data_IF_957851662065
#
_entry.id   IF_957851662065
#
_cell.length_a   1.000
_cell.length_b   1.000
_cell.length_c   1.000
_cell.angle_alpha   90.00
_cell.angle_beta   90.00
_cell.angle_gamma   90.00
#
_symmetry.space_group_name_H-M   'P 1'
#
loop_
_entity.id
_entity.type
_entity.pdbx_description
1 polymer ?
#
# COMPACT_ATOMS: atom_id res chain seq x y z
N UNK A 1 -52.46 31.78 2.36
CA UNK A 1 -51.79 31.22 1.41
C UNK A 1 -50.30 32.04 1.25
N UNK A 2 -49.59 31.52 1.81
CA UNK A 2 -47.86 32.11 1.73
C UNK A 2 -47.23 31.49 1.40
N UNK A 3 -46.91 31.10 -0.18
CA UNK A 3 -45.81 30.66 -0.85
C UNK A 3 -44.57 31.00 -0.56
N UNK A 4 -43.82 30.71 0.11
CA UNK A 4 -42.43 30.86 0.20
C UNK A 4 -41.90 30.66 -0.95
N UNK A 5 -41.57 31.79 -1.31
CA UNK A 5 -40.78 32.10 -2.82
C UNK A 5 -39.24 31.26 -2.67
N UNK A 6 -39.51 30.29 -3.87
CA UNK A 6 -38.27 29.17 -3.66
C UNK A 6 -37.00 30.64 -4.15
N UNK A 7 -35.98 30.47 -3.10
CA UNK A 7 -34.63 31.01 -3.55
C UNK A 7 -34.15 30.55 -5.05
N UNK A 8 -34.51 31.78 -5.97
CA UNK A 8 -33.52 31.18 -7.33
C UNK A 8 -31.63 31.45 -7.37
N UNK A 9 -31.96 29.82 -7.16
CA UNK A 9 -30.14 29.94 -7.39
C UNK A 9 -29.48 30.56 -8.77
N UNK A 10 -28.47 31.61 -8.89
CA UNK A 10 -27.78 32.00 -9.81
C UNK A 10 -26.82 31.54 -9.88
N UNK A 11 -26.21 31.12 -11.14
CA UNK A 11 -24.75 30.78 -11.78
C UNK A 11 -23.79 31.79 -11.58
N UNK A 12 -22.62 31.39 -11.09
CA UNK A 12 -21.32 32.04 -10.91
C UNK A 12 -21.16 32.89 -12.24
N UNK A 13 -21.34 32.28 -13.64
CA UNK A 13 -21.23 33.06 -15.18
C UNK A 13 -22.21 34.19 -14.93
N UNK A 14 -23.32 34.03 -14.59
CA UNK A 14 -24.45 35.19 -14.82
C UNK A 14 -23.60 36.02 -13.59
N UNK A 15 -23.19 36.09 -12.72
CA UNK A 15 -22.84 37.03 -11.44
C UNK A 15 -21.86 37.71 -12.48
N UNK A 16 -20.72 37.11 -13.27
CA UNK A 16 -20.00 37.78 -13.75
C UNK A 16 -20.15 38.57 -14.95
N UNK A 17 -20.70 38.09 -15.46
CA UNK A 17 -21.77 38.83 -16.70
C UNK A 17 -22.41 40.27 -16.08
N UNK A 18 -23.01 39.93 -15.00
CA UNK A 18 -23.41 41.35 -14.23
C UNK A 18 -22.78 42.40 -14.27
N UNK A 19 -21.46 41.91 -13.19
CA UNK A 19 -20.66 42.85 -13.29
C UNK A 19 -19.17 43.49 -14.14
N UNK A 20 -19.49 42.55 -15.51
CA UNK A 20 -18.98 43.33 -16.56
C UNK A 20 -19.69 44.27 -16.94
N UNK A 21 -21.18 43.91 -17.35
CA UNK A 21 -21.85 44.94 -17.99
C UNK A 21 -21.57 46.14 -16.95
N UNK A 22 -21.85 46.20 -15.65
CA UNK A 22 -21.90 47.47 -15.10
C UNK A 22 -20.42 47.73 -15.01
N UNK A 23 -19.27 47.33 -15.25
CA UNK A 23 -18.37 48.21 -15.51
C UNK A 23 -17.79 48.47 -16.94
N UNK A 24 -19.21 48.20 -17.66
CA UNK A 24 -18.61 48.96 -18.88
C UNK A 24 -19.85 50.08 -18.85
N UNK A 25 -20.31 50.43 -18.12
CA UNK A 25 -20.94 51.99 -17.66
C UNK A 25 -22.83 51.65 -17.72
N UNK A 26 -22.96 50.44 -17.73
CA UNK A 26 -24.48 50.18 -17.32
C UNK A 26 -25.14 50.46 -16.12
N UNK A 27 -26.03 51.34 -16.31
CA UNK A 27 -26.58 51.86 -15.45
C UNK A 27 -27.28 50.12 -14.07
N UNK A 28 -27.47 50.54 -12.74
CA UNK A 28 -27.88 49.44 -11.75
C UNK A 28 -29.51 48.98 -11.96
N UNK A 29 -30.55 50.87 -12.32
CA UNK A 29 -31.45 50.11 -12.86
C UNK A 29 -31.37 49.22 -14.35
N UNK A 30 -30.42 49.39 -14.94
CA UNK A 30 -31.02 48.41 -16.28
C UNK A 30 -30.48 47.30 -16.13
N UNK A 31 -29.60 46.90 -15.41
CA UNK A 31 -29.34 45.55 -14.52
C UNK A 31 -30.59 44.82 -13.78
N UNK A 32 -30.80 45.64 -13.06
CA UNK A 32 -31.97 44.80 -12.32
C UNK A 32 -33.18 44.63 -13.33
N UNK A 33 -33.54 45.16 -14.23
CA UNK A 33 -34.54 44.97 -15.32
C UNK A 33 -34.17 43.97 -16.20
N UNK A 34 -32.80 43.97 -16.73
CA UNK A 34 -32.34 42.89 -17.45
C UNK A 34 -32.31 41.39 -16.87
N UNK A 35 -32.26 41.68 -15.86
CA UNK A 35 -31.89 40.12 -14.87
C UNK A 35 -32.63 39.42 -14.08
N UNK A 36 -33.61 40.44 -14.42
CA UNK A 36 -34.88 40.66 -13.04
C UNK A 36 -34.39 39.86 -11.79
N UNK A 37 -33.58 41.00 -10.93
CA UNK A 37 -33.22 40.97 -9.86
C UNK A 37 -33.33 41.54 -9.09
N UNK A 38 -33.39 41.71 -7.48
CA UNK A 38 -33.87 42.64 -6.54
C UNK A 38 -32.71 43.55 -6.60
N UNK A 39 -32.44 45.04 -6.38
CA UNK A 39 -31.58 45.93 -6.17
C UNK A 39 -30.39 45.39 -5.60
N UNK A 40 -30.93 45.25 -4.29
CA UNK A 40 -29.82 44.63 -3.20
C UNK A 40 -29.21 43.29 -3.37
N UNK A 41 -29.61 42.37 -4.30
CA UNK A 41 -28.76 41.28 -4.50
C UNK A 41 -27.84 41.98 -5.68
N UNK A 42 -28.11 42.66 -6.58
CA UNK A 42 -27.00 43.24 -7.65
C UNK A 42 -26.14 43.65 -6.75
N UNK A 43 -26.34 44.61 -6.06
CA UNK A 43 -25.51 46.01 -4.92
C UNK A 43 -24.34 44.82 -4.59
N UNK A 44 -25.28 43.62 -3.63
CA UNK A 44 -24.26 42.56 -3.36
C UNK A 44 -23.35 41.60 -3.99
N UNK A 45 -23.70 41.53 -5.47
CA UNK A 45 -22.62 40.89 -6.48
C UNK A 45 -21.44 42.13 -6.67
N UNK A 46 -21.89 43.40 -6.30
CA UNK A 46 -20.83 44.34 -6.87
C UNK A 46 -19.91 44.85 -5.61
N UNK A 47 -20.64 44.86 -4.93
CA UNK A 47 -19.85 44.72 -3.21
C UNK A 47 -18.78 43.63 -3.04
N UNK A 48 -19.33 42.83 -3.61
CA UNK A 48 -18.07 41.26 -3.70
C UNK A 48 -17.26 40.91 -4.86
N UNK A 49 -17.29 42.38 -5.70
CA UNK A 49 -17.01 41.67 -7.29
C UNK A 49 -15.37 41.28 -7.50
N UNK A 50 -14.21 41.61 -6.42
CA UNK A 50 -13.23 41.17 -6.31
C UNK A 50 -13.34 39.58 -6.10
N UNK A 51 -13.83 39.18 -5.05
CA UNK A 51 -13.91 37.52 -4.67
C UNK A 51 -14.66 36.87 -5.38
N UNK A 52 -16.01 37.21 -6.43
CA UNK A 52 -16.16 36.97 -7.27
C UNK A 52 -15.70 36.48 -8.64
N UNK A 53 -14.88 37.16 -8.98
CA UNK A 53 -13.81 37.60 -10.48
C UNK A 53 -12.36 36.65 -9.95
N UNK A 54 -12.02 36.55 -9.03
CA UNK A 54 -10.60 35.75 -8.58
C UNK A 54 -11.77 34.14 -8.02
N UNK A 55 -12.24 33.83 -7.74
CA UNK A 55 -13.11 32.26 -7.95
C UNK A 55 -12.75 31.55 -9.20
N UNK A 56 -11.15 30.94 -9.58
CA UNK A 56 -11.10 30.07 -10.45
C UNK A 56 -12.13 28.35 -10.03
N UNK A 57 -12.79 28.14 -11.10
CA UNK A 57 -13.10 27.38 -11.47
C UNK A 57 -12.29 26.23 -12.41
N UNK A 58 -12.10 25.17 -11.93
CA UNK A 58 -11.76 23.77 -12.74
C UNK A 58 -12.94 23.17 -13.31
N UNK A 59 -12.67 23.17 -14.65
CA UNK A 59 -13.82 22.41 -15.77
C UNK A 59 -14.16 21.13 -15.28
N UNK A 60 -14.75 20.71 -13.56
CA UNK A 60 -15.33 19.88 -13.55
C UNK A 60 -15.99 19.83 -12.26
N UNK A 61 -17.27 19.51 -12.10
CA UNK A 61 -18.25 20.37 -10.69
C UNK A 61 -19.28 21.17 -11.31
N UNK A 62 -19.59 21.35 -12.43
CA UNK A 62 -20.85 21.94 -12.18
C UNK A 62 -22.16 21.63 -10.74
N UNK A 63 -21.74 21.79 -9.54
CA UNK A 63 -23.34 22.49 -9.20
C UNK A 63 -22.97 22.91 -7.65
N UNK A 64 -23.05 23.73 -6.80
CA UNK A 64 -23.54 23.84 -5.79
C UNK A 64 -22.49 24.25 -4.37
N UNK A 65 -21.30 25.07 -5.00
CA UNK A 65 -20.41 25.76 -3.54
C UNK A 65 -20.98 26.79 -2.97
N UNK A 66 -21.46 26.84 -1.81
CA UNK A 66 -21.55 27.79 -0.49
C UNK A 66 -20.68 28.04 -0.59
N UNK A 67 -20.23 29.77 -0.13
CA UNK A 67 -19.11 30.54 0.41
C UNK A 67 -18.15 30.25 1.65
N UNK A 68 -18.30 29.15 2.05
CA UNK A 68 -17.50 28.96 3.04
C UNK A 68 -16.34 28.18 2.82
N UNK A 69 -15.49 28.76 2.38
CA UNK A 69 -13.59 28.16 2.35
C UNK A 69 -13.70 27.41 2.64
N UNK A 70 -13.84 25.86 2.86
CA UNK A 70 -13.70 24.59 3.75
C UNK A 70 -12.09 25.08 3.96
N UNK A 71 -11.69 24.75 5.10
CA UNK A 71 -10.22 24.87 5.82
C UNK A 71 -9.18 23.58 5.22
N UNK A 72 -8.10 24.20 4.37
CA UNK A 72 -7.36 23.12 3.67
C UNK A 72 -7.00 21.94 4.42
N UNK A 73 -6.81 21.62 5.89
CA UNK A 73 -6.03 20.48 6.70
C UNK A 73 -7.58 19.78 6.33
N UNK A 74 -8.93 20.36 6.23
CA UNK A 74 -10.34 19.12 6.27
C UNK A 74 -10.30 18.95 5.18
N UNK A 75 -9.35 19.05 3.92
CA UNK A 75 -9.69 18.56 2.23
C UNK A 75 -8.44 17.58 2.42
N UNK A 76 -7.54 17.78 2.63
CA UNK A 76 -5.93 17.08 2.93
C UNK A 76 -6.73 15.78 3.74
N UNK A 77 -7.02 16.39 4.62
CA UNK A 77 -7.65 15.29 5.92
C UNK A 77 -8.42 13.76 5.29
N UNK A 78 -9.56 14.52 3.99
CA UNK A 78 -9.97 13.73 3.54
C UNK A 78 -9.87 12.92 2.26
N UNK A 79 -9.08 13.80 1.90
CA UNK A 79 -8.03 12.93 0.77
C UNK A 79 -7.46 11.31 1.01
N UNK A 80 -6.36 11.89 2.61
CA UNK A 80 -5.51 11.15 3.05
C UNK A 80 -6.27 9.59 3.13
N UNK A 81 -7.90 10.37 3.59
CA UNK A 81 -8.90 9.26 4.34
C UNK A 81 -9.23 8.22 3.10
N UNK A 82 -9.38 8.65 2.31
CA UNK A 82 -10.04 8.15 1.44
C UNK A 82 -8.89 7.22 0.81
N UNK A 83 -7.46 7.37 0.95
CA UNK A 83 -6.02 6.61 0.21
C UNK A 83 -6.38 5.56 1.21
N UNK A 84 -6.56 5.68 2.65
CA UNK A 84 -6.70 4.58 3.98
C UNK A 84 -7.59 3.69 3.80
N UNK A 85 -8.73 4.16 3.50
CA UNK A 85 -10.14 3.40 2.95
C UNK A 85 -9.57 2.77 1.60
N UNK A 86 -9.54 2.95 1.08
CA UNK A 86 -8.74 2.24 -0.81
C UNK A 86 -7.95 0.66 -0.25
N UNK A 87 -6.99 1.26 0.67
CA UNK A 87 -5.82 0.12 1.11
C UNK A 87 -6.73 -0.82 2.29
N UNK A 88 -7.24 -0.34 3.18
CA UNK A 88 -8.10 -1.21 3.95
C UNK A 88 -9.02 -2.15 3.10
N UNK A 89 -9.21 -2.01 2.24
CA UNK A 89 -10.44 -2.19 1.35
C UNK A 89 -9.21 -3.26 0.70
N UNK A 90 -8.32 -3.19 -0.05
CA UNK A 90 -7.97 -4.01 -1.13
C UNK A 90 -7.24 -5.17 -0.03
N UNK A 91 -6.99 -4.14 1.09
CA UNK A 91 -6.21 -5.96 2.15
C UNK A 91 -7.80 -6.72 2.87
N UNK A 92 -8.75 -6.53 2.18
CA UNK A 92 -9.89 -7.47 2.92
C UNK A 92 -10.51 -7.26 3.91
N UNK A 93 -9.95 -5.79 4.66
CA UNK A 93 -10.42 -5.17 5.96
C UNK A 93 -12.06 -4.39 6.07
N UNK A 94 -12.81 -4.91 6.96
CA UNK A 94 -13.50 -4.33 6.89
C UNK A 94 -13.83 -3.18 7.63
N UNK A 95 -13.96 -1.50 7.36
CA UNK A 95 -13.58 -0.60 8.13
C UNK A 95 -15.11 0.40 8.06
N UNK A 96 -15.63 0.18 9.75
CA UNK A 96 -16.45 0.92 9.94
C UNK A 96 -16.94 2.46 10.60
N UNK A 97 -17.88 2.84 10.07
CA UNK A 97 -17.78 4.35 10.89
C UNK A 97 -17.05 4.88 11.74
N UNK A 98 -16.60 3.80 12.97
CA UNK A 98 -16.09 4.02 14.15
C UNK A 98 -14.47 4.70 13.83
N UNK A 99 -13.94 2.91 12.98
CA UNK A 99 -12.44 3.09 12.69
C UNK A 99 -12.76 4.56 11.83
N UNK A 100 -13.31 4.18 10.50
CA UNK A 100 -13.23 5.95 9.83
C UNK A 100 -12.77 6.94 10.67
N UNK A 101 -13.85 7.19 11.90
CA UNK A 101 -13.68 8.66 12.29
C UNK A 101 -12.53 8.32 13.29
N UNK A 102 -12.36 7.59 14.12
CA UNK A 102 -10.86 7.41 14.73
C UNK A 102 -9.55 7.55 13.80
N UNK A 103 -9.35 7.30 12.29
CA UNK A 103 -8.36 7.61 11.74
C UNK A 103 -8.49 9.09 11.08
N UNK A 104 -10.07 9.42 10.93
CA UNK A 104 -9.74 10.65 10.64
C UNK A 104 -9.45 12.14 11.35
N UNK A 105 -9.55 11.33 12.39
CA UNK A 105 -9.33 12.10 13.93
C UNK A 105 -8.05 12.07 14.29
N UNK A 106 -7.20 11.15 13.61
CA UNK A 106 -5.58 10.82 13.66
C UNK A 106 -5.07 11.79 12.62
N UNK A 107 -5.30 11.79 11.61
CA UNK A 107 -4.75 12.16 10.33
C UNK A 107 -4.97 13.59 10.65
N UNK A 108 -6.27 14.55 10.69
CA UNK A 108 -6.37 15.63 11.30
C UNK A 108 -5.48 15.91 12.37
N UNK A 109 -5.37 15.53 13.58
CA UNK A 109 -4.47 15.94 14.10
C UNK A 109 -3.08 16.02 13.89
N UNK A 110 -2.93 15.17 13.43
CA UNK A 110 -1.31 15.14 12.50
C UNK A 110 -0.89 16.52 11.44
N UNK A 111 -1.87 16.91 10.69
CA UNK A 111 -1.64 17.94 9.84
C UNK A 111 -1.71 19.09 10.53
N UNK A 112 -2.51 19.06 11.53
CA UNK A 112 -2.32 20.36 12.54
C UNK A 112 -1.71 20.79 13.84
N UNK A 113 -0.29 19.36 14.28
CA UNK A 113 0.07 19.80 14.94
C UNK A 113 1.28 20.55 15.16
N UNK A 114 1.75 21.27 14.33
CA UNK A 114 2.53 23.00 14.56
C UNK A 114 1.58 23.58 13.88
N UNK A 115 0.29 23.59 13.72
CA UNK A 115 -0.38 24.83 13.72
C UNK A 115 -1.79 25.28 14.88
N UNK A 116 -0.51 27.02 15.30
CA UNK A 116 -1.11 27.49 16.27
C UNK A 116 -2.62 27.79 16.71
N UNK A 117 -3.07 28.26 15.22
CA UNK A 117 -4.91 28.55 15.16
C UNK A 117 -5.67 27.55 14.78
N UNK A 118 -5.13 26.18 15.39
CA UNK A 118 -6.27 25.10 14.26
C UNK A 118 -7.66 24.92 15.35
N UNK A 119 -8.88 24.69 14.53
CA UNK A 119 -9.59 24.49 14.77
C UNK A 119 -9.92 22.98 15.19
N UNK A 120 -10.77 22.68 16.31
CA UNK A 120 -10.91 21.04 16.72
C UNK A 120 -11.59 20.70 15.83
N UNK A 121 -11.50 19.50 14.81
CA UNK A 121 -12.21 18.74 13.75
C UNK A 121 -13.03 17.39 15.15
N UNK A 122 -14.52 18.06 14.83
CA UNK A 122 -15.63 16.88 15.20
C UNK A 122 -16.01 16.12 14.27
N UNK A 123 -15.53 14.50 14.05
CA UNK A 123 -15.79 13.48 13.51
C UNK A 123 -17.21 13.23 14.06
N UNK A 124 -18.33 13.99 13.73
CA UNK A 124 -19.40 14.00 13.92
C UNK A 124 -20.33 12.88 12.66
N UNK A 125 -21.27 12.47 13.49
CA UNK A 125 -22.18 11.54 12.22
C UNK A 125 -22.78 12.67 10.80
N UNK A 126 -22.78 13.57 10.90
CA UNK A 126 -23.20 14.48 9.63
C UNK A 126 -21.86 15.04 8.84
N UNK A 127 -20.72 15.16 9.65
CA UNK A 127 -19.64 15.08 8.67
C UNK A 127 -18.95 13.91 8.19
N UNK A 128 -19.22 12.90 8.85
CA UNK A 128 -19.03 11.17 8.05
C UNK A 128 -20.19 10.90 6.86
N UNK A 129 -21.20 11.51 7.23
CA UNK A 129 -22.34 11.48 6.11
C UNK A 129 -22.34 12.59 4.96
N UNK A 130 -21.54 13.39 5.25
CA UNK A 130 -21.25 14.15 3.80
C UNK A 130 -20.02 14.09 2.93
N UNK A 131 -18.96 13.59 4.06
CA UNK A 131 -17.95 12.75 3.20
C UNK A 131 -17.87 11.96 2.32
N UNK A 132 -18.94 10.84 2.90
CA UNK A 132 -19.48 9.44 2.57
C UNK A 132 -19.65 10.08 0.98
N UNK A 133 -20.92 11.20 0.86
CA UNK A 133 -21.37 11.54 -0.38
C UNK A 133 -20.54 12.33 -1.13
N UNK A 134 -19.52 12.87 -0.65
CA UNK A 134 -18.53 13.23 -1.36
C UNK A 134 -17.56 12.44 -2.21
N UNK A 135 -17.08 11.51 -1.54
CA UNK A 135 -16.21 11.07 -1.93
C UNK A 135 -16.74 9.33 -2.89
N UNK A 136 -18.16 9.29 -2.88
CA UNK A 136 -18.61 8.00 -3.90
C UNK A 136 -18.68 6.99 -2.72
N UNK A 137 -18.58 6.63 -1.49
CA UNK A 137 -18.21 5.65 -0.53
C UNK A 137 -19.58 5.58 -0.32
N UNK A 138 -20.37 4.47 -0.13
CA UNK A 138 -21.80 3.54 0.22
C UNK A 138 -21.32 2.61 1.50
N UNK A 139 -22.28 2.67 2.09
CA UNK A 139 -22.07 1.86 2.88
C UNK A 139 -23.07 0.80 2.76
N UNK A 140 -22.37 -0.31 2.35
CA UNK A 140 -23.03 -1.44 1.53
C UNK A 140 -22.59 -2.69 2.42
N UNK A 141 -23.83 -2.87 3.02
CA UNK A 141 -23.91 -3.76 4.51
C UNK A 141 -23.56 -5.26 3.44
N UNK A 142 -22.09 -6.20 3.98
CA UNK A 142 -21.49 -6.95 3.42
C UNK A 142 -21.64 -8.18 3.00
N UNK A 143 -23.34 -8.05 2.55
CA UNK A 143 -24.16 -9.27 1.53
C UNK A 143 -23.46 -8.93 0.06
N UNK A 144 -23.16 -7.91 -0.06
CA UNK A 144 -23.26 -6.97 -1.50
C UNK A 144 -21.33 -7.06 -2.50
N UNK A 145 -20.62 -6.43 -1.33
CA UNK A 145 -18.95 -6.11 -2.01
C UNK A 145 -18.39 -7.88 -2.12
N UNK A 146 -18.68 -8.44 -0.67
CA UNK A 146 -17.96 -9.64 -0.44
C UNK A 146 -18.55 -10.38 -1.92
N UNK A 147 -19.98 -10.50 -1.80
CA UNK A 147 -20.61 -11.52 -3.04
C UNK A 147 -19.73 -11.19 -4.62
N UNK A 148 -19.58 -10.18 -4.85
CA UNK A 148 -19.61 -9.21 -6.20
C UNK A 148 -17.95 -9.43 -6.23
N UNK A 149 -17.39 -9.88 -5.47
CA UNK A 149 -15.52 -9.91 -5.26
C UNK A 149 -15.41 -11.53 -5.68
N UNK A 150 -16.34 -12.04 -4.75
CA UNK A 150 -16.10 -13.83 -4.92
C UNK A 150 -16.31 -14.06 -6.39
N UNK A 151 -17.66 -13.63 -6.88
CA UNK A 151 -17.60 -13.81 -8.18
C UNK A 151 -16.78 -13.57 -9.05
N UNK A 152 -15.83 -12.04 -9.22
CA UNK A 152 -14.71 -11.28 -9.71
C UNK A 152 -13.90 -12.53 -10.05
N UNK A 153 -13.74 -12.72 -8.31
CA UNK A 153 -12.50 -13.95 -8.60
C UNK A 153 -13.11 -15.56 -8.64
N UNK A 154 -13.64 -15.97 -8.35
CA UNK A 154 -14.41 -17.05 -9.03
C UNK A 154 -14.24 -17.30 -11.02
N UNK A 155 -14.71 -16.38 -11.53
CA UNK A 155 -14.61 -15.87 -12.53
C UNK A 155 -13.38 -15.73 -13.32
N UNK A 156 -12.47 -15.00 -12.53
CA UNK A 156 -10.79 -14.43 -13.25
C UNK A 156 -10.06 -16.43 -13.18
N UNK A 157 -10.41 -16.88 -11.81
CA UNK A 157 -10.01 -18.45 -11.69
C UNK A 157 -10.36 -19.51 -12.78
N UNK A 158 -11.58 -19.29 -13.32
CA UNK A 158 -11.53 -20.26 -14.60
C UNK A 158 -11.32 -19.60 -16.06
N UNK A 159 -11.81 -17.97 -16.34
CA UNK A 159 -10.56 -17.25 -16.95
C UNK A 159 -9.37 -17.48 -17.50
N UNK A 160 -8.88 -17.63 -15.71
CA UNK A 160 -7.35 -17.41 -15.71
C UNK A 160 -6.56 -19.20 -16.59
N UNK A 161 -7.46 -20.68 -15.73
CA UNK A 161 -7.32 -21.45 -15.96
C UNK A 161 -7.62 -22.21 -17.56
N UNK A 162 -8.09 -21.23 -18.31
CA UNK A 162 -8.70 -21.47 -19.57
C UNK A 162 -7.33 -21.28 -20.46
N UNK A 163 -6.81 -19.62 -19.89
CA UNK A 163 -5.93 -19.26 -20.43
C UNK A 163 -4.37 -19.79 -19.98
N UNK A 164 -4.37 -20.51 -18.95
CA UNK A 164 -3.35 -21.33 -18.99
C UNK A 164 -3.12 -22.72 -19.79
N UNK A 165 -4.36 -23.06 -20.10
CA UNK A 165 -4.26 -24.38 -21.07
C UNK A 165 -4.85 -23.98 -22.26
N UNK A 166 -4.86 -22.83 -22.81
CA UNK A 166 -4.70 -22.79 -24.47
C UNK A 166 -3.57 -22.09 -24.54
N UNK A 167 -2.94 -21.75 -23.99
CA UNK A 167 -1.60 -21.05 -24.12
C UNK A 167 -0.45 -22.28 -23.91
N UNK A 168 -0.49 -23.44 -23.10
CA UNK A 168 0.25 -24.13 -22.81
C UNK A 168 1.54 -23.81 -21.96
N UNK A 169 1.06 -23.12 -20.72
CA UNK A 169 1.77 -22.56 -19.49
C UNK A 169 1.96 -23.85 -18.63
N UNK A 170 3.32 -23.79 -18.54
CA UNK A 170 3.70 -24.60 -17.18
C UNK A 170 3.80 -24.48 -15.75
N UNK A 171 3.73 -24.54 -14.75
CA UNK A 171 4.32 -24.34 -13.32
C UNK A 171 5.00 -23.45 -13.50
N UNK A 172 6.06 -23.78 -13.77
CA UNK A 172 7.72 -23.50 -13.72
C UNK A 172 7.79 -21.96 -14.30
N UNK A 173 6.45 -21.45 -15.56
CA UNK A 173 6.90 -20.25 -16.39
C UNK A 173 5.53 -19.63 -15.64
N UNK A 174 4.93 -19.71 -14.82
CA UNK A 174 3.81 -18.89 -14.19
C UNK A 174 4.39 -18.20 -12.05
N UNK A 175 4.82 -16.61 -12.73
CA UNK A 175 4.71 -16.03 -11.09
C UNK A 175 4.32 -15.00 -10.80
N UNK A 176 4.23 -15.03 -9.75
CA UNK A 176 3.77 -13.48 -8.48
C UNK A 176 4.37 -13.58 -7.99
N UNK A 177 4.25 -11.72 -7.49
CA UNK A 177 5.01 -11.18 -6.23
C UNK A 177 4.28 -10.52 -5.50
N UNK A 178 4.75 -9.90 -4.46
CA UNK A 178 4.20 -9.24 -3.61
C UNK A 178 5.15 -8.10 -2.36
N UNK A 179 4.55 -7.57 -2.30
CA UNK A 179 5.22 -6.82 -1.47
C UNK A 179 4.51 -6.60 0.53
N UNK A 180 5.84 -6.92 1.00
CA UNK A 180 5.50 -6.97 2.38
C UNK A 180 6.44 -6.33 2.80
N UNK A 181 5.74 -5.43 3.94
CA UNK A 181 6.52 -5.10 5.45
C UNK A 181 7.05 -6.23 6.28
N UNK A 182 8.25 -5.85 6.61
CA UNK A 182 9.16 -6.40 8.12
C UNK A 182 9.72 -4.99 8.94
N UNK A 183 9.13 -5.43 10.16
CA UNK A 183 9.81 -4.50 10.91
C UNK A 183 10.88 -5.20 11.72
N UNK A 184 12.08 -5.30 11.15
CA UNK A 184 13.59 -6.60 11.35
C UNK A 184 14.01 -6.29 12.45
N UNK A 185 13.07 -5.03 13.31
CA UNK A 185 14.18 -4.83 14.87
C UNK A 185 12.67 -5.17 15.72
N UNK A 186 11.64 -6.27 15.27
CA UNK A 186 10.40 -6.13 16.84
C UNK A 186 10.83 -7.14 17.39
N UNK A 187 10.88 -7.35 18.79
CA UNK A 187 10.42 -8.16 19.28
C UNK A 187 9.21 -8.50 19.91
N UNK A 188 9.28 -9.63 20.54
CA UNK A 188 7.41 -10.06 21.22
C UNK A 188 7.37 -9.45 22.02
N UNK A 189 6.23 -8.77 22.24
CA UNK A 189 5.34 -7.78 23.57
C UNK A 189 5.77 -7.76 24.54
N UNK A 190 6.38 -9.39 25.55
CA UNK A 190 6.24 -9.21 26.66
C UNK A 190 8.07 -9.52 27.19
N UNK A 191 8.65 -9.46 26.28
CA UNK A 191 10.14 -9.26 26.50
C UNK A 191 10.99 -7.77 27.39
N UNK A 192 11.80 -8.64 28.44
CA UNK A 192 12.07 -7.17 28.56
C UNK A 192 12.63 -5.88 28.16
N UNK A 193 13.16 -6.23 27.22
CA UNK A 193 13.43 -5.39 26.46
C UNK A 193 12.65 -4.30 25.59
N UNK A 194 11.32 -4.81 25.24
CA UNK A 194 10.06 -4.10 25.11
C UNK A 194 9.59 -3.32 26.14
N UNK A 195 9.59 -3.87 26.99
CA UNK A 195 9.20 -2.75 28.85
C UNK A 195 10.24 -1.72 28.79
N UNK A 196 11.51 -2.01 28.98
CA UNK A 196 12.01 -1.03 28.78
C UNK A 196 12.23 0.06 28.31
N UNK A 197 12.36 0.04 26.29
CA UNK A 197 11.58 0.72 25.36
C UNK A 197 10.97 1.22 25.20
N UNK A 198 9.48 1.07 25.88
CA UNK A 198 7.95 1.51 26.19
C UNK A 198 8.21 2.42 26.98
N UNK A 199 8.90 2.13 28.28
CA UNK A 199 9.24 3.61 28.91
C UNK A 199 10.18 4.36 28.72
N UNK A 200 11.06 4.00 27.86
CA UNK A 200 11.69 5.38 27.80
C UNK A 200 11.29 6.63 26.66
N UNK A 201 11.29 7.47 27.22
CA UNK A 201 10.88 8.79 26.14
C UNK A 201 11.71 8.67 24.83
N UNK A 202 10.92 8.94 23.95
CA UNK A 202 11.25 9.42 22.65
C UNK A 202 11.98 8.21 21.24
N UNK A 203 12.60 6.82 22.01
CA UNK A 203 13.09 6.29 21.52
C UNK A 203 12.07 5.12 21.12
N UNK A 204 11.45 5.02 19.61
CA UNK A 204 10.48 3.74 19.17
C UNK A 204 11.45 2.71 18.20
N UNK A 205 12.91 1.89 18.88
CA UNK A 205 13.58 1.26 17.77
C UNK A 205 12.05 0.25 16.84
N UNK A 206 10.98 -0.29 17.68
CA UNK A 206 10.17 -1.33 17.28
C UNK A 206 9.05 -0.46 16.20
N UNK A 207 9.88 0.26 15.33
CA UNK A 207 9.09 1.01 14.04
C UNK A 207 10.09 0.96 13.03
N UNK A 208 11.23 0.53 12.71
CA UNK A 208 12.40 0.63 12.26
C UNK A 208 11.81 -0.33 11.09
N UNK A 209 11.43 -0.06 9.99
CA UNK A 209 10.46 -0.77 8.84
C UNK A 209 11.23 -1.39 7.60
N UNK A 210 11.63 -2.38 6.65
CA UNK A 210 11.71 -1.98 5.39
C UNK A 210 10.40 -3.17 4.85
N UNK A 211 10.76 -2.69 3.51
CA UNK A 211 9.78 -3.36 2.71
C UNK A 211 10.20 -4.48 1.53
N UNK A 212 9.99 -5.55 1.30
CA UNK A 212 10.34 -6.63 0.60
C UNK A 212 9.23 -6.65 -0.75
N UNK A 213 9.76 -7.11 -1.97
CA UNK A 213 9.37 -7.54 -2.88
C UNK A 213 9.38 -8.97 -2.67
N UNK A 214 8.85 -9.85 -2.54
CA UNK A 214 8.98 -11.55 -3.21
C UNK A 214 8.02 -11.87 -4.19
N UNK A 215 8.76 -12.94 -4.81
CA UNK A 215 8.59 -13.13 -5.74
C UNK A 215 8.90 -15.13 -6.29
N UNK A 216 7.83 -15.59 -6.59
CA UNK A 216 8.24 -17.12 -7.32
C UNK A 216 7.31 -17.62 -8.16
N UNK A 217 7.82 -19.27 -8.36
CA UNK A 217 7.01 -19.82 -9.58
C UNK A 217 5.81 -20.53 -9.38
N UNK A 218 4.71 -21.04 -9.69
CA UNK A 218 3.87 -21.87 -9.11
C UNK A 218 4.18 -23.10 -9.29
N UNK A 219 5.55 -23.69 -9.55
CA UNK A 219 6.14 -24.87 -9.30
C UNK A 219 6.89 -24.98 -7.84
N UNK A 220 7.04 -23.87 -7.40
CA UNK A 220 7.79 -23.75 -6.24
C UNK A 220 9.50 -23.89 -6.32
N UNK A 221 9.74 -24.14 -7.29
CA UNK A 221 11.48 -24.51 -7.50
C UNK A 221 12.10 -23.33 -7.68
N UNK A 222 11.20 -22.27 -8.55
CA UNK A 222 11.67 -20.45 -8.76
C UNK A 222 11.47 -19.81 -7.43
N UNK A 223 12.49 -19.02 -6.99
CA UNK A 223 12.53 -18.03 -6.31
C UNK A 223 13.28 -16.76 -6.63
N UNK A 224 12.89 -15.63 -7.08
CA UNK A 224 13.69 -14.77 -7.75
C UNK A 224 13.96 -13.83 -6.30
N UNK A 225 15.35 -13.57 -6.69
CA UNK A 225 16.26 -12.21 -5.66
C UNK A 225 15.36 -11.50 -5.49
N UNK A 226 14.88 -11.10 -4.13
CA UNK A 226 14.12 -10.01 -3.49
C UNK A 226 14.43 -8.19 -4.17
N UNK A 227 13.51 -7.40 -4.29
CA UNK A 227 13.88 -6.22 -3.72
C UNK A 227 13.44 -5.55 -1.96
N UNK A 228 15.11 -5.34 -1.56
CA UNK A 228 14.99 -4.76 -0.30
C UNK A 228 14.59 -3.38 -0.50
N UNK A 229 13.65 -2.35 -0.09
CA UNK A 229 13.74 -1.04 0.10
C UNK A 229 13.46 -0.67 1.30
N UNK A 230 15.02 0.34 1.76
CA UNK A 230 15.07 0.83 3.09
C UNK A 230 14.97 1.91 2.98
N UNK A 231 15.40 2.90 4.46
CA UNK A 231 14.92 4.20 4.45
C UNK A 231 16.65 5.16 3.92
N UNK A 232 17.65 4.41 4.22
CA UNK A 232 18.97 4.86 4.13
C UNK A 232 19.38 4.12 2.69
N UNK A 233 20.20 5.03 1.79
CA UNK A 233 21.16 4.36 0.58
C UNK A 233 22.42 4.16 1.22
N UNK A 234 22.36 4.36 2.19
CA UNK A 234 23.87 4.15 2.78
C UNK A 234 23.89 4.13 4.39
N UNK A 235 23.48 2.53 4.89
CA UNK A 235 23.54 2.91 6.00
C UNK A 235 25.02 2.32 6.98
N UNK A 236 25.16 2.62 8.02
CA UNK A 236 26.41 2.51 8.79
C UNK A 236 27.28 1.69 8.84
N UNK A 237 26.43 0.41 8.98
CA UNK A 237 26.54 -0.91 8.92
C UNK A 237 27.45 -1.20 7.84
N UNK A 238 26.98 -0.69 6.51
CA UNK A 238 27.47 -1.41 4.99
C UNK A 238 28.95 -0.40 4.44
N UNK A 239 29.52 1.01 5.85
CA UNK A 239 30.59 1.04 5.92
C UNK A 239 31.45 0.17 6.76
N UNK A 240 30.78 -0.30 8.37
CA UNK A 240 31.69 -1.20 8.96
C UNK A 240 32.06 -2.45 8.26
N UNK A 241 30.97 -3.11 7.60
CA UNK A 241 30.88 -4.72 6.71
C UNK A 241 31.21 -4.32 5.46
N UNK A 242 32.02 -3.12 5.13
CA UNK A 242 32.67 -3.37 4.11
C UNK A 242 31.60 -4.10 2.39
N UNK A 243 30.32 -3.35 2.46
CA UNK A 243 29.41 -4.22 1.95
C UNK A 243 29.15 -3.68 0.26
N UNK A 244 29.41 -4.57 -0.73
CA UNK A 244 29.63 -4.52 -1.93
C UNK A 244 27.46 -4.95 -2.50
N UNK A 245 26.66 -3.56 -2.55
CA UNK A 245 25.88 -3.69 -2.79
C UNK A 245 25.14 -4.93 -3.91
N UNK A 246 25.99 -4.83 -4.57
CA UNK A 246 25.75 -6.07 -5.71
C UNK A 246 25.94 -7.40 -5.56
N UNK A 247 26.31 -7.45 -4.56
CA UNK A 247 27.01 -8.65 -3.99
C UNK A 247 25.93 -9.28 -2.64
N UNK A 248 25.03 -8.11 -2.45
CA UNK A 248 24.15 -8.73 -1.94
C UNK A 248 23.02 -9.53 -2.17
N UNK A 249 22.14 -10.53 -1.04
CA UNK A 249 21.04 -11.40 -2.20
C UNK A 249 19.79 -10.43 -2.13
N UNK A 250 19.74 -9.50 -1.91
CA UNK A 250 18.23 -8.69 -2.62
C UNK A 250 19.11 -7.58 -3.40
N UNK A 251 18.08 -7.18 -4.38
CA UNK A 251 18.28 -5.88 -4.99
C UNK A 251 18.14 -4.77 -4.12
N UNK A 252 19.41 -4.15 -3.37
CA UNK A 252 19.16 -3.06 -2.44
C UNK A 252 18.65 -1.73 -2.89
N UNK A 253 17.82 -1.22 -2.48
CA UNK A 253 17.44 0.21 -2.94
C UNK A 253 16.76 0.86 -1.67
N UNK A 254 16.87 2.51 -1.83
CA UNK A 254 16.39 3.35 -0.67
C UNK A 254 15.32 3.99 -1.35
N UNK A 255 14.35 4.59 -0.03
CA UNK A 255 13.25 5.32 -0.37
C UNK A 255 13.52 5.36 1.33
N UNK A 256 13.14 6.91 1.42
CA UNK A 256 12.61 7.63 2.68
C UNK A 256 11.36 7.10 3.36
N UNK A 257 10.51 6.70 3.02
CA UNK A 257 10.01 5.96 3.23
C UNK A 257 9.70 4.01 3.13
N UNK A 258 11.06 3.75 3.09
CA UNK A 258 11.23 2.33 2.74
C UNK A 258 9.91 1.76 1.64
N UNK A 259 9.37 2.06 1.21
CA UNK A 259 8.58 1.65 0.26
C UNK A 259 8.78 1.73 -1.22
N UNK A 260 8.84 0.32 -1.42
CA UNK A 260 8.35 0.36 -3.10
C UNK A 260 7.67 1.40 -3.87
N UNK A 261 8.06 1.71 -4.66
CA UNK A 261 6.98 2.89 -5.58
C UNK A 261 7.64 1.97 -7.25
N UNK A 262 6.67 2.81 -8.15
CA UNK A 262 6.45 2.25 -9.76
C UNK A 262 8.08 2.20 -10.30
N UNK A 263 8.56 2.85 -10.20
CA UNK A 263 9.84 3.25 -10.65
C UNK A 263 11.00 1.90 -9.95
N UNK A 264 11.04 2.30 -8.79
CA UNK A 264 11.66 0.60 -7.97
C UNK A 264 11.31 -0.80 -8.56
N UNK A 265 9.76 -0.59 -8.21
CA UNK A 265 8.98 -1.93 -9.37
C UNK A 265 9.84 -2.14 -10.74
N UNK A 266 9.96 -1.05 -11.76
CA UNK A 266 10.02 -1.07 -13.12
C UNK A 266 11.61 -1.42 -12.90
N UNK A 267 12.49 -1.15 -12.08
CA UNK A 267 13.43 -1.19 -12.39
C UNK A 267 14.24 -2.53 -12.07
N UNK A 268 12.93 -3.35 -10.75
CA UNK A 268 13.59 -4.45 -10.44
C UNK A 268 13.02 -5.83 -11.51
N UNK A 269 11.96 -5.25 -12.18
CA UNK A 269 11.58 -5.85 -13.17
C UNK A 269 12.26 -6.34 -14.45
N UNK A 270 13.45 -5.11 -14.99
CA UNK A 270 13.86 -4.92 -16.07
C UNK A 270 15.42 -5.61 -15.69
N UNK A 271 16.00 -4.98 -14.18
CA UNK A 271 17.54 -5.61 -13.82
C UNK A 271 17.17 -7.06 -13.06
N UNK A 272 16.55 -6.97 -12.81
CA UNK A 272 16.46 -8.89 -11.83
C UNK A 272 15.60 -9.66 -12.20
N UNK A 273 14.22 -9.32 -12.24
CA UNK A 273 12.85 -10.65 -12.97
C UNK A 273 13.48 -10.99 -14.45
N UNK A 274 13.44 -10.16 -15.86
CA UNK A 274 13.71 -10.82 -16.64
C UNK A 274 14.56 -11.19 -16.84
N UNK A 275 15.98 -10.86 -16.43
CA UNK A 275 17.22 -11.53 -16.93
C UNK A 275 17.08 -13.41 -15.99
N UNK A 276 16.85 -13.20 -14.69
CA UNK A 276 17.03 -14.05 -13.86
C UNK A 276 15.77 -15.14 -14.64
N UNK A 277 14.88 -15.07 -14.99
CA UNK A 277 13.58 -16.01 -15.66
C UNK A 277 13.98 -16.60 -16.95
N UNK A 278 14.66 -15.48 -17.84
CA UNK A 278 15.21 -15.98 -18.90
C UNK A 278 16.30 -17.11 -18.61
N UNK A 279 17.13 -17.02 -17.21
CA UNK A 279 18.44 -17.68 -17.32
C UNK A 279 17.48 -19.65 -16.60
N UNK A 280 16.45 -19.27 -15.58
CA UNK A 280 15.84 -20.51 -14.98
C UNK A 280 15.47 -21.32 -16.22
N UNK A 281 14.73 -20.62 -17.13
CA UNK A 281 13.71 -21.64 -18.56
C UNK A 281 14.64 -22.09 -19.34
N UNK A 282 16.29 -21.20 -19.76
CA UNK A 282 17.13 -21.88 -20.82
C UNK A 282 17.67 -23.11 -19.50
N UNK A 283 17.77 -23.16 -18.38
CA UNK A 283 18.60 -24.45 -17.62
C UNK A 283 17.63 -25.32 -17.32
N UNK A 284 16.40 -24.78 -17.78
CA UNK A 284 14.85 -26.05 -17.36
C UNK A 284 14.66 -26.61 -19.22
N UNK A 285 15.54 -25.97 -19.81
CA UNK A 285 14.78 -26.71 -21.37
C UNK A 285 13.45 -26.00 -21.53
N UNK A 286 13.23 -24.94 -20.84
CA UNK A 286 11.27 -24.76 -21.33
C UNK A 286 11.75 -23.56 -22.54
N UNK A 287 10.65 -23.25 -22.77
CA UNK A 287 10.41 -22.49 -23.79
C UNK A 287 10.66 -20.99 -23.24
N UNK A 288 11.00 -20.09 -23.56
CA UNK A 288 10.94 -18.45 -23.16
C UNK A 288 9.52 -17.97 -23.59
N UNK A 289 9.04 -18.36 -22.20
CA UNK A 289 7.61 -17.88 -22.26
C UNK A 289 7.27 -17.90 -20.43
N UNK A 290 6.96 -16.36 -19.87
CA UNK A 290 6.12 -16.05 -19.06
C UNK A 290 5.11 -15.33 -18.52
N UNK A 291 4.41 -15.76 -17.21
CA UNK A 291 3.35 -14.54 -17.32
C UNK A 291 3.71 -14.22 -15.68
N UNK A 292 3.40 -13.01 -15.49
CA UNK A 292 3.49 -12.25 -14.09
C UNK A 292 2.17 -12.11 -13.37
N UNK A 293 1.70 -12.59 -12.69
CA UNK A 293 0.61 -12.02 -12.24
C UNK A 293 0.62 -11.04 -11.03
N UNK A 294 0.27 -10.02 -10.94
CA UNK A 294 0.27 -8.92 -10.10
C UNK A 294 -0.89 -8.36 -9.54
N UNK A 295 -1.18 -8.08 -8.47
CA UNK A 295 -2.31 -7.30 -7.86
C UNK A 295 -2.34 -6.37 -8.38
N UNK A 296 -3.43 -4.90 -7.50
CA UNK A 296 -3.80 -4.03 -8.41
C UNK A 296 -2.66 -3.28 -7.45
N UNK A 297 -1.80 -3.28 -6.56
CA UNK A 297 -0.79 -2.34 -5.51
C UNK A 297 -0.53 -1.11 -6.45
N UNK A 298 -0.13 0.16 -5.39
CA UNK A 298 -0.05 1.35 -6.18
C UNK A 298 0.95 1.12 -6.79
N UNK A 299 1.69 0.90 -6.58
CA UNK A 299 3.57 0.55 -7.10
C UNK A 299 3.62 -0.47 -8.12
N UNK A 300 2.57 -1.20 -8.15
CA UNK A 300 2.59 -2.15 -10.02
C UNK A 300 1.83 -0.89 -10.93
N UNK A 301 2.52 -0.25 -11.86
CA UNK A 301 1.93 0.12 -12.79
C UNK A 301 0.84 -0.23 -13.87
N UNK A 302 -0.19 0.17 -14.14
CA UNK A 302 -1.29 -0.39 -14.86
C UNK A 302 -0.52 -1.07 -16.32
N UNK A 303 -0.07 0.12 -16.79
CA UNK A 303 0.83 0.13 -18.01
C UNK A 303 2.17 -1.08 -17.94
N UNK A 304 2.49 -1.71 -17.48
CA UNK A 304 3.28 -2.41 -16.64
C UNK A 304 3.46 -3.17 -18.20
N UNK A 305 1.73 -4.15 -18.56
CA UNK A 305 1.85 -5.58 -19.73
C UNK A 305 2.27 -4.60 -20.98
N UNK A 306 1.73 -3.40 -21.11
CA UNK A 306 2.19 -3.15 -22.42
C UNK A 306 3.37 -2.83 -23.08
N UNK A 307 4.30 -1.81 -21.85
CA UNK A 307 6.16 -1.90 -22.04
C UNK A 307 6.49 -3.23 -21.97
N UNK A 308 6.29 -4.68 -21.37
CA UNK A 308 7.31 -5.59 -21.44
C UNK A 308 6.63 -6.29 -22.69
N UNK A 309 5.26 -6.44 -23.06
CA UNK A 309 4.99 -6.86 -24.85
C UNK A 309 6.34 -6.15 -25.73
N UNK A 310 6.10 -4.94 -25.84
CA UNK A 310 7.25 -4.26 -26.40
C UNK A 310 8.12 -4.66 -26.36
N UNK A 311 8.75 -4.70 -25.21
CA UNK A 311 10.64 -5.02 -24.72
C UNK A 311 10.51 -6.07 -24.79
N UNK A 312 10.17 -7.21 -23.89
CA UNK A 312 10.04 -8.72 -24.00
C UNK A 312 8.69 -9.56 -24.59
N UNK A 313 8.27 -9.76 -25.89
CA UNK A 313 7.39 -10.46 -26.45
C UNK A 313 6.86 -11.73 -25.39
N UNK A 314 7.78 -12.30 -25.23
CA UNK A 314 8.01 -13.79 -24.24
C UNK A 314 7.39 -13.36 -23.03
N UNK A 315 7.13 -12.52 -22.05
CA UNK A 315 6.51 -11.88 -20.95
C UNK A 315 5.07 -11.28 -20.88
N UNK A 316 4.30 -12.20 -19.98
CA UNK A 316 2.93 -12.14 -20.34
C UNK A 316 2.32 -11.23 -18.72
N UNK A 317 1.57 -10.08 -18.28
CA UNK A 317 1.30 -9.42 -17.51
C UNK A 317 -0.32 -9.72 -17.00
N UNK A 318 -0.78 -10.13 -16.17
CA UNK A 318 -1.98 -10.94 -15.61
C UNK A 318 -2.12 -9.66 -14.17
N UNK A 319 -3.09 -8.96 -14.02
CA UNK A 319 -3.66 -8.13 -12.99
C UNK A 319 -4.41 -8.99 -12.16
N UNK A 320 -4.89 -9.47 -11.05
CA UNK A 320 -6.14 -9.95 -10.32
C UNK A 320 -6.77 -9.05 -9.91
N UNK A 321 -8.39 -9.21 -9.95
CA UNK A 321 -9.61 -8.66 -10.18
C UNK A 321 -9.01 -7.32 -8.89
N UNK A 322 -9.79 -6.40 -8.80
CA UNK A 322 -10.06 -5.38 -7.75
C UNK A 322 -10.55 -6.34 -6.61
N UNK A 323 -9.87 -6.10 -5.14
CA UNK A 323 -10.68 -6.75 -4.25
C UNK A 323 -10.81 -7.86 -4.07
N UNK A 324 -10.12 -9.02 -4.87
CA UNK A 324 -9.58 -10.17 -4.92
C UNK A 324 -8.15 -11.03 -4.18
N UNK A 325 -7.63 -9.75 -3.91
CA UNK A 325 -5.89 -10.18 -3.32
C UNK A 325 -5.84 -11.18 -2.61
N UNK A 326 -6.93 -10.82 -0.96
CA UNK A 326 -7.11 -11.99 -0.14
C UNK A 326 -7.78 -13.32 -0.57
N UNK A 327 -8.53 -13.21 -1.52
CA UNK A 327 -9.32 -14.54 -2.47
C UNK A 327 -8.34 -15.46 -2.50
N UNK A 328 -7.31 -14.93 -3.97
CA UNK A 328 -6.73 -15.43 -4.70
C UNK A 328 -5.19 -15.05 -5.09
N UNK A 329 -4.73 -14.26 -4.33
CA UNK A 329 -3.75 -13.35 -4.96
C UNK A 329 -2.58 -14.85 -3.77
N UNK A 330 -1.75 -15.50 -4.73
CA UNK A 330 -0.73 -16.93 -4.17
C UNK A 330 0.07 -16.35 -2.95
N UNK A 331 0.67 -15.74 -3.50
CA UNK A 331 2.12 -15.29 -2.23
C UNK A 331 1.34 -14.84 -1.22
N UNK A 332 -0.02 -14.42 -0.65
CA UNK A 332 -1.00 -14.08 0.47
C UNK A 332 -1.30 -15.50 1.07
N UNK A 333 -1.56 -16.88 0.26
CA UNK A 333 -2.03 -17.80 0.81
C UNK A 333 -0.76 -18.62 1.31
N UNK A 334 -0.50 -17.56 2.50
CA UNK A 334 0.66 -18.66 3.88
C UNK A 334 2.08 -18.23 3.35
N UNK A 335 2.63 -17.91 2.53
CA UNK A 335 3.57 -18.10 2.02
C UNK A 335 4.57 -16.52 3.11
N UNK A 336 3.97 -15.21 2.95
CA UNK A 336 4.26 -14.51 3.45
C UNK A 336 4.70 -14.79 4.95
N UNK A 337 3.26 -15.29 5.50
CA UNK A 337 3.36 -15.49 6.70
C UNK A 337 4.55 -16.78 7.52
N UNK A 338 4.29 -17.89 6.77
CA UNK A 338 5.45 -18.67 6.77
C UNK A 338 7.25 -17.86 6.83
N UNK A 339 7.43 -17.11 5.62
CA UNK A 339 8.36 -16.49 5.18
C UNK A 339 9.09 -15.61 6.52
N UNK A 340 7.80 -15.00 7.27
CA UNK A 340 8.10 -14.09 8.44
C UNK A 340 8.28 -14.59 9.73
N UNK A 341 7.70 -16.21 9.82
CA UNK A 341 8.05 -17.14 11.08
C UNK A 341 9.81 -17.59 10.71
N UNK A 342 10.05 -18.29 9.85
CA UNK A 342 11.37 -18.05 9.53
C UNK A 342 12.45 -17.58 9.70
N UNK A 343 11.82 -15.82 9.24
CA UNK A 343 12.99 -14.94 9.56
C UNK A 343 12.82 -14.52 11.05
N UNK A 344 11.76 -14.46 11.54
CA UNK A 344 11.71 -14.79 13.34
C UNK A 344 12.54 -15.82 13.61
N UNK A 345 12.63 -16.96 13.44
CA UNK A 345 13.59 -18.34 13.84
C UNK A 345 14.82 -17.92 13.51
N UNK A 346 14.93 -17.46 12.94
CA UNK A 346 16.79 -17.08 12.75
C UNK A 346 16.95 -16.27 13.13
N UNK A 347 16.05 -15.26 13.18
CA UNK A 347 16.45 -14.08 13.65
C UNK A 347 16.89 -14.47 15.98
N UNK A 348 16.12 -15.50 16.06
CA UNK A 348 15.95 -15.56 17.48
C UNK A 348 17.07 -17.14 17.73
N UNK A 349 17.62 -17.92 16.78
CA UNK A 349 18.92 -18.49 16.31
C UNK A 349 20.12 -17.73 16.80
N UNK A 350 19.92 -16.72 16.03
CA UNK A 350 21.11 -15.88 16.06
C UNK A 350 21.34 -14.70 17.02
N UNK A 351 20.20 -14.79 18.06
CA UNK A 351 20.00 -13.81 19.38
C UNK A 351 21.08 -15.33 19.93
N UNK A 352 20.73 -16.15 20.15
CA UNK A 352 20.97 -17.37 21.05
C UNK A 352 22.24 -17.50 21.06
N UNK A 353 22.68 -17.82 19.31
CA UNK A 353 24.20 -17.98 19.69
C UNK A 353 25.08 -16.81 19.80
N UNK A 354 25.05 -15.43 19.72
CA UNK A 354 25.29 -14.80 20.05
C UNK A 354 25.89 -14.80 21.40
N UNK A 355 24.71 -14.72 22.58
CA UNK A 355 24.58 -14.53 23.54
C UNK A 355 25.39 -15.58 24.19
N UNK A 356 25.13 -16.78 23.44
CA UNK A 356 25.86 -18.21 24.43
C UNK A 356 27.57 -17.95 23.83
N UNK A 357 27.94 -17.83 22.09
CA UNK A 357 29.36 -17.70 22.16
C UNK A 357 29.90 -16.58 21.95
N UNK A 358 29.50 -15.60 22.97
CA UNK A 358 30.03 -14.09 23.11
C UNK A 358 29.44 -14.05 24.56
N UNK A 359 30.68 -12.60 25.20
CA UNK A 359 29.91 -12.21 26.97
C UNK A 359 28.86 -11.29 26.75
N UNK A 360 28.21 -11.27 25.32
CA UNK A 360 27.42 -10.10 25.28
C UNK A 360 25.60 -10.71 25.75
N UNK A 361 25.15 -9.53 27.21
CA UNK A 361 24.02 -9.88 26.93
C UNK A 361 23.14 -9.92 25.55
N UNK A 362 21.64 -10.33 25.62
CA UNK A 362 20.82 -10.19 25.06
C UNK A 362 20.36 -8.85 24.38
N UNK A 363 20.47 -7.53 25.07
CA UNK A 363 20.47 -6.36 25.04
C UNK A 363 21.81 -5.97 24.60
N UNK A 364 22.85 -6.45 25.00
CA UNK A 364 24.17 -5.40 24.25
C UNK A 364 23.97 -6.18 23.02
N UNK A 365 23.59 -7.33 22.24
CA UNK A 365 23.48 -8.07 21.05
C UNK A 365 22.85 -7.02 20.51
N UNK A 366 21.30 -6.78 20.54
CA UNK A 366 20.15 -6.30 20.20
C UNK A 366 20.49 -5.04 19.93
N UNK A 367 21.04 -3.78 20.67
CA UNK A 367 21.54 -2.81 20.80
C UNK A 367 22.50 -2.26 19.44
N UNK A 368 23.64 -2.50 19.90
CA UNK A 368 24.70 -2.44 19.66
C UNK A 368 25.54 -3.63 18.47
N UNK A 369 24.89 -4.42 18.15
CA UNK A 369 25.79 -5.29 17.21
C UNK A 369 24.66 -6.17 15.91
N UNK A 370 23.47 -6.18 16.42
CA UNK A 370 21.94 -5.88 15.57
C UNK A 370 21.94 -5.08 14.38
N UNK A 371 22.29 -4.96 13.19
CA UNK A 371 22.09 -4.42 12.41
C UNK A 371 21.20 -4.80 10.66
N UNK A 372 21.32 -3.89 9.97
CA UNK A 372 20.64 -4.02 8.66
C UNK A 372 21.31 -5.30 8.00
N UNK A 373 22.67 -5.16 7.66
CA UNK A 373 23.69 -6.04 7.13
C UNK A 373 23.13 -7.59 7.87
N UNK A 374 23.27 -7.78 9.19
CA UNK A 374 22.40 -9.22 9.80
C UNK A 374 21.06 -9.77 9.32
N UNK A 375 20.15 -8.40 9.62
CA UNK A 375 18.99 -8.57 8.87
C UNK A 375 18.77 -9.18 7.51
N UNK A 376 19.69 -8.42 6.45
CA UNK A 376 19.72 -9.37 4.88
C UNK A 376 20.14 -10.71 4.65
N UNK A 377 20.66 -11.13 5.86
CA UNK A 377 21.33 -12.26 5.79
C UNK A 377 20.25 -13.24 6.36
N UNK A 378 19.28 -12.51 7.51
CA UNK A 378 18.57 -13.30 8.03
C UNK A 378 17.18 -13.16 6.86
N UNK A 379 17.06 -12.27 5.79
CA UNK A 379 15.74 -12.36 5.11
C UNK A 379 16.57 -13.57 4.00
N UNK A 380 17.66 -13.64 3.46
CA UNK A 380 18.12 -14.80 2.65
C UNK A 380 17.96 -16.18 3.38
N UNK A 381 18.55 -16.39 4.39
CA UNK A 381 18.25 -17.80 4.79
C UNK A 381 16.51 -18.05 5.15
N UNK A 382 15.75 -16.76 5.33
CA UNK A 382 14.41 -17.04 5.76
C UNK A 382 13.97 -17.68 4.54
N UNK A 383 13.82 -16.82 3.18
CA UNK A 383 14.08 -17.09 2.00
C UNK A 383 14.13 -18.12 1.40
N UNK A 384 15.59 -18.80 1.52
CA UNK A 384 15.82 -20.35 1.19
C UNK A 384 15.12 -20.80 1.91
N UNK A 385 14.68 -21.01 3.02
CA UNK A 385 14.05 -22.13 3.77
C UNK A 385 12.70 -22.25 3.83
N UNK A 386 11.89 -21.21 2.97
CA UNK A 386 10.39 -21.87 2.25
C UNK A 386 10.72 -22.81 1.62
N UNK A 387 9.95 -23.59 1.78
CA UNK A 387 10.08 -24.80 1.23
C UNK A 387 9.27 -24.46 -0.94
N UNK A 388 9.73 -25.39 -1.44
CA UNK A 388 8.78 -25.72 -2.60
C UNK A 388 7.44 -26.02 -2.53
N UNK A 389 7.17 -26.76 -1.56
CA UNK A 389 5.76 -27.16 -0.99
C UNK A 389 4.75 -26.30 -0.80
N UNK A 390 5.36 -25.44 0.05
CA UNK A 390 4.79 -24.33 1.05
C UNK A 390 4.42 -23.30 -0.27
N UNK A 391 5.13 -23.01 -1.40
CA UNK A 391 4.88 -22.43 -2.34
C UNK A 391 3.96 -22.31 -3.54
N UNK A 392 4.28 -23.71 -3.95
CA UNK A 392 3.24 -24.69 -4.81
C UNK A 392 1.86 -24.86 -4.37
N UNK A 393 1.72 -25.03 -3.07
CA UNK A 393 0.55 -24.92 -2.51
C UNK A 393 -0.03 -23.58 -2.56
N UNK A 394 0.60 -22.18 -2.14
CA UNK A 394 -0.12 -21.40 -2.48
C UNK A 394 -0.94 -20.79 -3.81
N UNK A 395 -0.57 -21.66 -4.46
CA UNK A 395 -1.37 -21.27 -5.82
C UNK A 395 -2.94 -22.12 -5.80
N UNK A 396 -2.92 -22.99 -5.04
CA UNK A 396 -4.03 -23.94 -4.89
C UNK A 396 -5.31 -23.33 -5.28
N UNK A 397 -5.71 -21.80 -4.56
CA UNK A 397 -6.75 -21.08 -4.39
C UNK A 397 -6.91 -20.77 -6.03
N UNK A 398 -6.26 -19.87 -6.96
CA UNK A 398 -6.06 -19.53 -8.36
C UNK A 398 -6.11 -20.25 -9.11
N UNK A 399 -4.78 -21.86 -9.18
CA UNK A 399 -4.96 -22.96 -10.44
C UNK A 399 -4.77 -23.94 -9.66
N UNK A 400 -5.82 -24.27 -9.16
CA UNK A 400 -5.35 -25.94 -8.82
C UNK A 400 -4.63 -27.05 -9.30
N UNK A 401 -4.85 -26.87 -10.83
CA UNK A 401 -4.21 -28.05 -11.70
C UNK A 401 -3.04 -27.94 -11.64
N UNK A 402 -2.16 -26.65 -11.25
CA UNK A 402 -0.59 -26.89 -11.52
C UNK A 402 -0.53 -27.34 -9.94
N UNK A 403 -1.04 -27.77 -9.03
CA UNK A 403 -0.60 -28.00 -7.48
C UNK A 403 -0.14 -29.47 -7.63
N UNK A 404 0.68 -29.70 -7.23
CA UNK A 404 0.64 -31.74 -7.31
C UNK A 404 0.13 -32.16 -6.23
N UNK A 405 -0.90 -33.37 -6.63
CA UNK A 405 -1.64 -34.34 -6.34
C UNK A 405 -1.01 -34.58 -4.96
N UNK A 406 -1.59 -34.71 -3.28
CA UNK A 406 -1.11 -34.98 -2.41
C UNK A 406 -0.49 -36.58 -2.21
N UNK A 407 -0.13 -36.74 -1.49
CA UNK A 407 0.92 -37.90 -0.45
C UNK A 407 0.59 -36.27 0.27
N UNK A 408 -0.03 -36.89 1.62
CA UNK A 408 -1.02 -36.18 2.21
C UNK A 408 0.09 -36.33 4.09
N UNK A 409 1.29 -34.84 3.72
CA UNK A 409 1.74 -34.80 5.60
C UNK A 409 1.27 -33.62 5.93
N UNK A 410 1.35 -33.51 6.93
CA UNK A 410 -0.25 -32.40 7.72
C UNK A 410 0.70 -31.29 7.86
N UNK A 411 0.46 -30.23 8.65
CA UNK A 411 0.77 -28.82 9.23
C UNK A 411 1.94 -28.81 9.60
N UNK A 412 2.59 -30.06 9.76
CA UNK A 412 3.46 -30.75 10.88
C UNK A 412 4.69 -29.51 10.65
N UNK A 413 5.71 -28.61 9.39
CA UNK A 413 6.28 -27.99 9.53
C UNK A 413 6.45 -26.86 10.00
N UNK A 414 5.08 -25.85 9.97
CA UNK A 414 4.53 -24.70 10.47
C UNK A 414 4.64 -24.83 12.30
N UNK A 415 3.95 -26.01 12.70
CA UNK A 415 4.36 -26.19 13.78
C UNK A 415 5.48 -26.38 14.81
N UNK A 416 6.37 -27.37 14.18
CA UNK A 416 7.83 -27.05 14.48
C UNK A 416 8.39 -26.27 14.49
N UNK A 417 8.25 -25.35 13.09
CA UNK A 417 9.10 -23.82 13.35
C UNK A 417 8.44 -22.99 14.65
N UNK A 418 7.13 -23.10 15.40
CA UNK A 418 7.14 -22.35 16.21
C UNK A 418 7.24 -22.43 17.44
N UNK A 419 7.33 -23.92 17.36
CA UNK A 419 8.14 -24.94 19.03
C UNK A 419 9.40 -24.37 18.85
N UNK A 420 10.03 -24.41 17.84
CA UNK A 420 11.74 -24.05 17.94
C UNK A 420 11.72 -22.41 18.41
N UNK A 421 10.99 -21.65 17.39
CA UNK A 421 10.91 -20.51 18.35
C UNK A 421 10.66 -20.24 19.61
N UNK A 422 9.92 -20.80 20.01
CA UNK A 422 9.47 -20.72 21.35
C UNK A 422 10.62 -21.50 22.34
N UNK A 423 11.41 -22.27 22.07
CA UNK A 423 12.50 -23.01 22.66
C UNK A 423 13.65 -22.31 22.91
N UNK A 424 14.17 -21.44 21.50
CA UNK A 424 15.10 -20.77 21.87
C UNK A 424 14.85 -19.02 22.52
N UNK A 425 13.31 -18.88 22.47
CA UNK A 425 12.86 -17.93 23.45
C UNK A 425 13.10 -18.09 24.95
N UNK A 426 13.14 -19.15 25.38
CA UNK A 426 12.64 -19.99 26.22
C UNK A 426 14.57 -19.91 27.23
N UNK A 427 15.24 -20.31 26.12
CA UNK A 427 16.77 -20.36 26.14
C UNK A 427 17.03 -18.80 26.41
N UNK A 428 16.91 -18.36 25.71
CA UNK A 428 16.82 -16.89 26.19
C UNK A 428 16.29 -16.02 27.05
N UNK A 429 16.07 -16.99 28.10
CA UNK A 429 14.84 -15.93 29.44
C UNK A 429 14.09 -15.46 29.08
N UNK A 430 13.37 -15.68 27.63
CA UNK A 430 11.99 -14.55 27.11
C UNK A 430 10.49 -15.47 27.55
N UNK A 431 10.01 -14.41 28.37
CA UNK A 431 8.63 -14.97 28.40
C UNK A 431 7.90 -15.06 27.17
N UNK A 432 7.88 -16.33 26.20
CA UNK A 432 7.19 -16.07 25.17
C UNK A 432 6.13 -17.10 24.99
N UNK A 433 4.91 -17.17 24.45
CA UNK A 433 4.22 -18.29 24.13
C UNK A 433 3.83 -18.50 22.47
N UNK A 434 2.82 -19.26 21.95
CA UNK A 434 2.80 -19.41 20.74
C UNK A 434 1.87 -18.47 20.02
N UNK A 435 0.78 -17.53 20.66
CA UNK A 435 -0.04 -16.29 20.65
C UNK A 435 1.21 -15.40 20.42
N UNK A 436 1.93 -14.97 20.87
CA UNK A 436 3.14 -13.84 20.96
C UNK A 436 3.95 -14.02 19.83
N UNK A 437 3.79 -15.03 19.26
CA UNK A 437 4.87 -15.39 18.04
C UNK A 437 3.78 -15.31 16.90
N UNK A 438 3.00 -15.42 17.09
CA UNK A 438 1.85 -15.12 16.08
C UNK A 438 1.00 -13.70 16.00
N UNK A 439 1.43 -12.75 16.98
CA UNK A 439 0.86 -11.49 17.39
C UNK A 439 2.25 -11.21 16.49
N UNK A 440 3.46 -11.42 16.90
CA UNK A 440 4.46 -11.01 16.08
C UNK A 440 4.53 -10.49 14.91
N UNK A 441 4.14 -12.10 14.21
CA UNK A 441 4.36 -12.15 12.42
C UNK A 441 3.08 -11.26 12.20
N UNK A 442 2.05 -11.28 12.58
CA UNK A 442 0.69 -10.06 12.39
C UNK A 442 1.19 -9.07 12.43
N UNK A 443 1.75 -8.87 13.52
CA UNK A 443 1.93 -6.97 14.07
C UNK A 443 3.51 -6.43 12.65
N UNK A 444 3.50 -7.42 11.62
CA UNK A 444 3.72 -6.78 10.37
C UNK A 444 3.16 -6.25 9.52
N UNK A 445 1.88 -5.74 9.55
CA UNK A 445 0.67 -5.65 8.76
C UNK A 445 0.38 -4.19 9.29
N UNK A 446 0.63 -3.41 10.13
CA UNK A 446 0.44 -2.48 10.55
C UNK A 446 0.00 -1.55 9.92
N UNK A 447 -1.04 -0.68 9.69
CA UNK A 447 -1.85 0.50 8.77
C UNK A 447 -0.34 1.62 8.36
N UNK A 448 -1.12 2.17 7.25
CA UNK A 448 -0.56 3.34 6.70
C UNK A 448 -0.21 4.27 7.68
N UNK A 449 0.73 5.60 8.21
CA UNK A 449 0.47 5.90 9.04
C UNK A 449 -0.17 7.49 8.05
N UNK A 450 -0.15 8.96 9.09
CA UNK A 450 -0.86 9.87 8.09
C UNK A 450 0.00 10.45 7.15
N UNK A 451 1.39 10.28 7.59
CA UNK A 451 2.60 10.78 6.41
C UNK A 451 2.72 9.64 5.50
N UNK A 452 2.92 8.54 5.77
CA UNK A 452 2.44 7.33 4.38
C UNK A 452 1.68 7.91 3.53
N UNK A 453 0.27 7.90 3.57
CA UNK A 453 -0.53 8.64 2.99
C UNK A 453 -0.56 9.84 2.41
N UNK A 454 0.28 10.90 2.79
CA UNK A 454 0.40 12.11 2.26
C UNK A 454 1.39 11.89 0.92
N UNK A 455 2.35 10.91 1.12
CA UNK A 455 3.46 11.00 -0.32
C UNK A 455 2.54 10.03 -1.30
N UNK A 456 1.73 9.21 -0.94
CA UNK A 456 1.07 8.30 -1.65
C UNK A 456 -0.05 9.06 -2.30
N UNK A 457 -0.09 10.20 -2.15
CA UNK A 457 -0.90 11.55 -2.71
C UNK A 457 0.19 11.91 -4.08
N UNK A 458 1.13 12.32 -3.23
CA UNK A 458 2.19 12.45 -3.89
C UNK A 458 2.64 12.31 -4.91
N UNK A 459 2.78 10.98 -5.21
CA UNK A 459 2.99 9.97 -6.00
C UNK A 459 2.10 10.09 -7.16
N UNK A 460 1.38 9.84 -6.78
CA UNK A 460 -0.22 9.64 -7.52
C UNK A 460 -0.33 11.18 -8.43
N UNK A 461 -0.24 12.15 -7.93
CA UNK A 461 0.01 13.59 -8.64
C UNK A 461 0.83 13.64 -9.36
N UNK A 462 2.34 13.61 -9.02
CA UNK A 462 3.36 13.32 -9.87
C UNK A 462 3.17 12.37 -11.08
N UNK A 463 2.47 11.33 -11.15
CA UNK A 463 2.14 10.01 -12.31
C UNK A 463 1.18 11.21 -12.93
N UNK A 464 0.19 11.40 -12.96
CA UNK A 464 -0.56 11.62 -13.84
C UNK A 464 -0.14 13.53 -14.50
N UNK A 465 0.82 13.95 -13.46
CA UNK A 465 1.26 14.96 -13.96
C UNK A 465 2.31 14.77 -15.33
N UNK A 466 3.23 13.28 -15.13
CA UNK A 466 4.34 12.91 -16.07
C UNK A 466 3.35 12.58 -17.27
N UNK A 467 1.99 11.62 -17.17
CA UNK A 467 1.07 11.61 -18.25
C UNK A 467 0.75 12.71 -19.31
N UNK A 468 0.17 13.50 -18.57
CA UNK A 468 -0.20 14.77 -19.41
C UNK A 468 1.11 15.52 -19.83
N UNK A 469 2.28 15.85 -19.39
CA UNK A 469 3.22 16.60 -20.11
C UNK A 469 3.58 15.34 -21.46
N UNK A 470 3.63 14.30 -21.53
CA UNK A 470 4.01 13.02 -22.47
C UNK A 470 2.87 13.00 -23.69
N UNK A 471 1.96 13.44 -23.64
CA UNK A 471 0.30 13.85 -24.74
C UNK A 471 0.74 15.44 -25.04
N UNK A 472 1.20 16.14 -24.67
CA UNK A 472 1.34 17.87 -24.80
C UNK A 472 2.96 17.25 -25.85
N UNK A 473 3.66 16.84 -25.93
CA UNK A 473 4.84 17.39 -27.00
C UNK A 473 4.77 16.84 -28.37
N UNK A 474 3.66 15.99 -29.08
CA UNK A 474 2.97 15.47 -30.19
C UNK A 474 1.87 16.54 -30.43
N UNK A 475 2.50 17.92 -31.04
CA UNK A 475 1.35 18.85 -31.72
C UNK A 475 2.24 19.43 -32.43
#
# INVERSE_FOLDING_TARGET
SDVKAKRRVISMETKRKIISKYENGMRIKDLVAMYNLPKSTICTYLANKKKIKEANVLPSMSHNVNLKQRPQALNEMETLLVLWIKEKQRMGDGVDQGIICKKAKEIYRNLTKDDKDKVPFVASHGWFYRFRKRHGIHSVVRHGEAASADKAAEQFVQDFAKFISEDNYVSQQIFNCVETGLFWKKMPNRTFITKEEKSMPGHKPMKDRLTLLLCANASGDCKVKPLLVYHSENPRAFKKHNVCKDSLPVLWRANPKAWVNRELFREWVRKVFVPWIKKYLQEKGLPLKCMLVLDNATAHPPDLGDELEAEFDWITVKFLPLNSTSLIQPMDQMVIANFKKLYTKHLFRKCFYMTNSSNLTLKEYWKDHFSIYQCIQLIDMAWKEVTIRTLNSAWKKLVPSVVAERDFEGFEEEEKVVEEILRLCTDLHLEVNSQDVEELVESHREDLTTEDLKELQEEKESSERGEFQVQGDEE
#
